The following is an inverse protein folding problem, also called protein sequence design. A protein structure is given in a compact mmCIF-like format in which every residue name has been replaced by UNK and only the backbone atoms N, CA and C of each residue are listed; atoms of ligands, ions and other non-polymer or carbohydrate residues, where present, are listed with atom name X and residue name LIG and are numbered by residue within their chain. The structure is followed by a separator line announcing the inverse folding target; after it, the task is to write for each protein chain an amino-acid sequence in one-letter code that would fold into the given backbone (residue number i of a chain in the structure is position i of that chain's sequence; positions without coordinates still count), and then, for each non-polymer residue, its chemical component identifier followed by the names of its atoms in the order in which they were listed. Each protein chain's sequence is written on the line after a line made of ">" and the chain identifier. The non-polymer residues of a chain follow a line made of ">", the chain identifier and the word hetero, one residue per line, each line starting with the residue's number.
data_IF_716012839261
#
_entry.id   IF_716012839261
#
_cell.length_a   1.000
_cell.length_b   1.000
_cell.length_c   1.000
_cell.angle_alpha   90.00
_cell.angle_beta   90.00
_cell.angle_gamma   90.00
#
_symmetry.space_group_name_H-M   'P 1'
#
loop_
_entity.id
_entity.type
_entity.pdbx_description
1 polymer ?
#
# COMPACT_ATOMS: atom_id res chain seq x y z
N UNK A 1 -24.66 3.63 1.78
CA UNK A 1 -25.48 4.97 2.08
C UNK A 1 -24.61 5.69 2.28
N UNK A 2 -23.45 6.25 3.61
CA UNK A 2 -22.80 7.40 3.32
C UNK A 2 -22.38 7.78 2.09
N UNK A 3 -21.57 7.26 1.18
CA UNK A 3 -21.12 7.62 -0.02
C UNK A 3 -22.41 7.83 -1.03
N UNK A 4 -23.58 7.23 -0.97
CA UNK A 4 -24.91 7.91 -1.95
C UNK A 4 -25.41 8.79 -1.56
N UNK A 5 -25.18 9.54 -0.29
CA UNK A 5 -25.80 10.59 0.30
C UNK A 5 -24.81 11.92 0.54
N UNK A 6 -23.69 11.50 0.79
CA UNK A 6 -22.69 12.91 1.11
C UNK A 6 -21.61 13.37 0.27
N UNK A 7 -21.64 12.53 -1.00
CA UNK A 7 -21.03 12.99 -2.04
C UNK A 7 -19.04 12.85 -1.47
N UNK A 8 -18.52 12.75 -2.46
CA UNK A 8 -17.16 13.04 -2.05
C UNK A 8 -16.38 14.36 -0.91
N UNK A 9 -16.70 15.80 -1.41
CA UNK A 9 -16.57 16.29 -0.12
C UNK A 9 -16.85 15.93 1.50
N UNK A 10 -17.78 15.85 1.66
CA UNK A 10 -18.14 15.43 2.94
C UNK A 10 -17.40 14.10 3.69
N UNK A 11 -16.97 13.34 2.95
CA UNK A 11 -16.06 12.44 2.68
C UNK A 11 -14.30 12.58 3.92
N UNK A 12 -13.81 14.01 2.87
CA UNK A 12 -12.91 14.74 3.36
C UNK A 12 -13.19 15.37 4.69
N UNK A 13 -13.76 15.81 4.98
CA UNK A 13 -13.96 16.24 6.18
C UNK A 13 -13.97 15.42 7.74
N UNK A 14 -14.90 14.02 7.40
CA UNK A 14 -15.31 12.85 8.03
C UNK A 14 -13.46 12.18 8.60
N UNK A 15 -13.09 12.10 7.53
CA UNK A 15 -11.46 11.25 7.53
C UNK A 15 -11.09 11.97 8.09
N UNK A 16 -10.71 13.31 7.99
CA UNK A 16 -9.86 14.29 9.31
C UNK A 16 -10.04 14.03 10.47
N UNK A 17 -11.20 14.10 10.73
CA UNK A 17 -11.72 14.56 12.05
C UNK A 17 -11.49 13.31 12.48
N UNK A 18 -12.03 12.08 12.16
CA UNK A 18 -11.61 10.65 12.55
C UNK A 18 -9.98 10.40 12.84
N UNK A 19 -9.19 10.58 11.77
CA UNK A 19 -7.61 11.00 12.07
C UNK A 19 -7.49 11.20 13.31
N UNK A 20 -8.29 12.78 13.50
CA UNK A 20 -7.74 13.04 15.08
C UNK A 20 -7.65 12.10 16.63
N UNK A 21 -9.19 11.90 16.37
CA UNK A 21 -9.67 10.63 17.02
C UNK A 21 -8.91 9.87 17.56
N UNK A 22 -8.71 8.97 16.55
CA UNK A 22 -7.31 7.38 16.25
C UNK A 22 -5.76 8.23 16.99
N UNK A 23 -5.75 9.52 16.22
CA UNK A 23 -4.17 9.88 17.24
C UNK A 23 -4.73 10.29 18.57
N UNK A 24 -5.62 11.02 19.35
CA UNK A 24 -6.07 11.27 20.51
C UNK A 24 -6.22 9.68 21.36
N UNK A 25 -6.63 8.64 20.39
CA UNK A 25 -7.51 7.69 21.85
C UNK A 25 -5.69 6.87 21.84
N UNK A 26 -5.18 6.45 20.56
CA UNK A 26 -3.64 5.89 20.69
C UNK A 26 -2.87 6.61 22.01
N UNK A 27 -2.80 7.69 21.41
CA UNK A 27 -1.91 8.91 22.49
C UNK A 27 -2.14 8.29 23.90
N UNK A 28 -3.77 8.33 24.39
CA UNK A 28 -4.01 8.10 25.66
C UNK A 28 -3.81 6.73 26.26
N UNK A 29 -4.16 5.53 25.09
CA UNK A 29 -3.72 4.02 25.67
C UNK A 29 -2.21 4.03 25.82
N UNK A 30 -1.24 4.93 25.67
CA UNK A 30 0.15 4.92 25.61
C UNK A 30 0.63 5.52 26.69
N UNK A 31 0.02 7.00 27.18
CA UNK A 31 0.38 7.25 28.57
C UNK A 31 -0.39 6.68 29.50
N UNK A 32 -1.72 6.11 29.93
CA UNK A 32 -2.00 5.06 30.63
C UNK A 32 -0.69 4.06 30.78
N UNK A 33 -0.91 3.44 29.75
CA UNK A 33 0.25 2.05 29.49
C UNK A 33 1.48 2.45 30.45
N UNK A 34 2.32 3.93 30.10
CA UNK A 34 3.67 4.46 30.74
C UNK A 34 3.09 4.38 32.51
N UNK A 35 2.24 5.34 32.48
CA UNK A 35 2.13 5.82 33.61
C UNK A 35 1.58 4.07 34.85
N UNK A 36 1.44 3.17 34.61
CA UNK A 36 0.83 1.87 34.90
C UNK A 36 2.26 1.01 34.91
N UNK A 37 2.84 0.72 34.32
CA UNK A 37 3.79 0.08 34.13
C UNK A 37 5.49 0.54 33.78
N UNK A 38 5.32 2.06 33.45
CA UNK A 38 6.81 2.51 34.07
C UNK A 38 7.20 2.09 32.46
N UNK A 39 8.28 3.22 31.71
CA UNK A 39 8.60 3.14 30.73
C UNK A 39 9.68 2.17 30.28
N UNK A 40 10.41 2.58 31.35
CA UNK A 40 11.83 1.60 31.27
C UNK A 40 11.66 0.01 31.57
N UNK A 41 10.78 -0.59 32.71
CA UNK A 41 10.60 -1.46 32.09
C UNK A 41 10.04 -2.38 31.15
N UNK A 42 9.05 -1.79 30.54
CA UNK A 42 8.19 -1.85 29.10
C UNK A 42 9.28 -2.25 27.91
N UNK A 43 10.13 -1.16 27.84
CA UNK A 43 11.65 -1.10 27.19
C UNK A 43 12.61 -2.21 27.16
N UNK A 44 13.03 -2.27 28.54
CA UNK A 44 14.21 -3.49 28.67
C UNK A 44 13.45 -4.98 28.62
N UNK A 45 12.07 -5.23 28.93
CA UNK A 45 11.68 -6.33 29.04
C UNK A 45 11.26 -6.36 27.20
N UNK A 46 11.43 -5.35 26.59
CA UNK A 46 10.95 -5.12 25.17
C UNK A 46 12.28 -5.84 24.01
N UNK A 47 13.45 -5.39 25.00
CA UNK A 47 14.93 -5.57 24.89
C UNK A 47 15.69 -6.90 24.95
N UNK A 48 15.06 -7.57 26.51
CA UNK A 48 15.39 -8.79 26.60
C UNK A 48 14.48 -10.08 25.65
N UNK A 49 13.24 -9.53 24.96
CA UNK A 49 12.43 -10.48 24.44
C UNK A 49 12.83 -10.36 22.72
N UNK A 50 14.23 -9.58 22.64
CA UNK A 50 14.63 -9.73 21.16
C UNK A 50 13.64 -9.01 20.12
N UNK A 51 12.62 -8.39 20.77
CA UNK A 51 11.69 -8.01 19.88
C UNK A 51 11.98 -6.71 19.42
N UNK A 52 12.98 -5.76 19.94
CA UNK A 52 13.61 -4.71 19.04
C UNK A 52 15.13 -4.75 18.29
N UNK A 53 14.96 -5.79 17.42
CA UNK A 53 16.35 -5.87 16.66
C UNK A 53 15.84 -4.83 15.16
N UNK A 54 16.34 -3.32 15.34
CA UNK A 54 16.81 -2.74 14.42
C UNK A 54 17.64 -3.10 13.55
N UNK A 55 18.92 -3.61 13.78
CA UNK A 55 20.18 -4.30 13.13
C UNK A 55 20.19 -5.35 12.21
N UNK A 56 19.26 -6.18 11.48
CA UNK A 56 19.16 -6.65 10.33
C UNK A 56 19.57 -6.49 9.26
N UNK A 57 20.38 -6.62 9.00
CA UNK A 57 21.27 -6.23 7.70
C UNK A 57 21.68 -7.06 6.48
N UNK A 58 21.42 -8.25 7.02
CA UNK A 58 21.17 -9.60 5.87
C UNK A 58 20.25 -9.56 4.74
N UNK A 59 21.28 -9.30 3.50
CA UNK A 59 20.97 -9.59 2.48
C UNK A 59 20.18 -10.60 1.40
N UNK A 60 19.61 -11.86 2.26
CA UNK A 60 19.23 -12.68 1.85
C UNK A 60 17.62 -12.10 1.17
N UNK A 61 16.86 -12.05 0.14
CA UNK A 61 15.59 -11.71 -0.09
C UNK A 61 14.58 -12.10 0.41
N UNK A 62 14.71 -13.30 1.36
CA UNK A 62 13.94 -14.30 2.32
C UNK A 62 13.67 -13.73 3.52
N UNK A 63 14.30 -13.01 3.84
CA UNK A 63 14.02 -12.14 5.19
C UNK A 63 12.95 -11.63 4.95
N UNK A 64 11.90 -11.06 5.52
CA UNK A 64 10.57 -10.90 5.25
C UNK A 64 10.50 -9.13 5.53
N UNK A 65 11.41 -8.70 7.05
CA UNK A 65 11.64 -7.74 7.55
C UNK A 65 13.29 -7.58 7.83
N UNK A 66 13.85 -6.81 6.79
CA UNK A 66 15.06 -6.62 7.35
C UNK A 66 15.65 -5.42 7.04
N UNK A 67 16.87 -4.84 6.99
CA UNK A 67 17.17 -3.60 6.67
C UNK A 67 17.11 -3.18 4.94
N UNK A 68 17.12 -4.20 4.22
CA UNK A 68 17.00 -4.30 2.67
C UNK A 68 15.45 -4.21 2.06
N UNK A 69 14.91 -5.40 2.66
CA UNK A 69 13.63 -5.39 2.05
C UNK A 69 12.39 -4.15 2.41
N UNK A 70 12.80 -3.46 3.65
CA UNK A 70 11.66 -2.29 4.06
C UNK A 70 12.67 -0.97 3.42
N UNK A 71 13.49 -0.73 3.25
CA UNK A 71 14.41 0.34 2.27
C UNK A 71 13.81 -0.03 0.59
N UNK A 72 14.18 -0.72 0.09
CA UNK A 72 14.24 -1.16 -1.44
C UNK A 72 12.66 -1.66 -1.27
N UNK A 73 12.36 -2.63 -0.94
CA UNK A 73 11.14 -2.49 -1.57
C UNK A 73 9.94 -2.19 -0.33
N UNK A 74 10.22 -1.17 0.70
CA UNK A 74 8.88 -0.56 1.30
C UNK A 74 8.75 0.92 0.67
N UNK A 75 10.40 1.33 -0.44
CA UNK A 75 10.32 2.92 -1.07
C UNK A 75 9.58 2.28 -2.35
N UNK A 76 9.52 1.13 -2.58
CA UNK A 76 8.72 0.88 -4.23
C UNK A 76 7.16 0.87 -4.11
N UNK A 77 6.80 0.61 -2.52
CA UNK A 77 5.40 0.47 -2.07
C UNK A 77 4.75 1.72 -1.81
N UNK A 78 5.63 2.33 -1.15
CA UNK A 78 5.44 3.96 -0.77
C UNK A 78 5.56 4.55 -2.12
N UNK A 79 6.25 4.82 -3.18
CA UNK A 79 6.37 5.46 -4.64
C UNK A 79 4.54 4.90 -5.51
N UNK A 80 4.26 3.34 -5.41
CA UNK A 80 3.07 2.58 -6.11
C UNK A 80 1.58 3.91 -5.20
N UNK A 81 1.91 3.52 -3.40
CA UNK A 81 0.89 4.45 -3.36
C UNK A 81 0.89 5.90 -3.74
N UNK A 82 1.97 6.85 -3.73
CA UNK A 82 1.59 8.33 -3.81
C UNK A 82 1.88 8.54 -5.19
N UNK A 83 2.59 7.45 -5.75
CA UNK A 83 2.71 8.10 -7.69
C UNK A 83 1.88 7.53 -8.39
N UNK A 84 0.97 6.19 -8.36
CA UNK A 84 0.21 5.74 -8.98
C UNK A 84 -1.41 5.29 -8.27
N UNK A 85 -1.32 5.19 -7.23
CA UNK A 85 -2.51 5.39 -6.65
C UNK A 85 -3.83 6.47 -6.94
N UNK A 86 -5.22 6.10 -7.53
CA UNK A 86 -6.13 7.03 -7.73
C UNK A 86 -6.57 7.53 -6.81
N UNK A 87 -6.71 6.89 -6.06
CA UNK A 87 -7.64 7.74 -4.25
C UNK A 87 -6.22 8.57 -3.64
N UNK A 88 -5.15 8.63 -4.02
CA UNK A 88 -4.21 9.63 -3.68
C UNK A 88 -3.99 10.77 -4.79
N UNK A 89 -4.01 10.29 -6.42
CA UNK A 89 -3.90 11.38 -7.53
C UNK A 89 -5.15 12.34 -7.32
N UNK A 90 -6.16 11.89 -7.21
CA UNK A 90 -7.51 12.28 -7.02
C UNK A 90 -7.32 13.67 -6.51
N UNK A 91 -6.18 13.72 -4.94
CA UNK A 91 -6.06 14.72 -3.59
C UNK A 91 -5.16 15.64 -3.94
N UNK A 92 -4.89 14.79 -5.50
CA UNK A 92 -3.88 16.36 -5.91
C UNK A 92 -3.91 16.93 -6.83
N UNK A 93 -5.17 16.53 -7.52
CA UNK A 93 -5.65 16.69 -8.72
C UNK A 93 -6.96 17.82 -8.15
N UNK A 94 -7.38 17.96 -6.72
CA UNK A 94 -8.09 18.78 -6.16
C UNK A 94 -7.74 19.76 -5.55
N UNK A 95 -6.30 20.22 -5.23
CA UNK A 95 -5.54 21.13 -4.94
C UNK A 95 -5.60 22.22 -5.85
N UNK A 96 -5.81 23.65 -5.20
CA UNK A 96 -5.42 24.56 -6.57
C UNK A 96 -4.40 24.86 -7.21
N UNK A 97 -3.18 24.54 -6.87
CA UNK A 97 -1.85 24.97 -6.81
C UNK A 97 -0.97 23.58 -6.87
N UNK A 98 -0.11 23.37 -7.44
CA UNK A 98 1.10 22.24 -7.48
C UNK A 98 1.96 22.17 -6.09
N UNK A 99 2.52 23.64 -5.69
CA UNK A 99 3.01 23.84 -4.53
C UNK A 99 2.22 23.41 -3.41
N UNK A 100 0.79 23.34 -3.67
CA UNK A 100 0.40 23.23 -2.34
C UNK A 100 0.02 21.31 -2.09
N UNK A 101 -0.51 20.55 -3.56
CA UNK A 101 -0.13 19.65 -3.93
C UNK A 101 1.33 18.93 -2.87
N UNK A 102 2.23 19.66 -3.28
CA UNK A 102 3.64 19.16 -2.61
C UNK A 102 3.80 19.15 -0.75
N UNK A 103 3.20 20.52 -0.91
CA UNK A 103 3.07 20.79 0.84
C UNK A 103 2.40 19.64 1.27
N UNK A 104 1.08 19.06 1.02
CA UNK A 104 -0.11 18.16 1.50
C UNK A 104 0.45 16.43 1.56
N UNK A 105 1.23 16.59 0.35
CA UNK A 105 2.46 15.50 0.65
C UNK A 105 3.68 15.29 1.77
N UNK A 106 4.12 16.71 1.48
CA UNK A 106 5.17 16.58 2.86
C UNK A 106 4.96 16.56 4.26
N UNK A 107 3.65 17.05 4.26
CA UNK A 107 3.29 16.88 5.80
C UNK A 107 2.72 15.62 5.94
N UNK A 108 2.28 14.82 5.13
CA UNK A 108 2.42 13.58 5.39
C UNK A 108 3.34 12.20 6.21
N UNK A 109 4.70 12.59 5.46
CA UNK A 109 5.48 12.07 6.19
C UNK A 109 5.78 12.53 7.87
N UNK A 110 5.61 13.26 8.58
CA UNK A 110 5.51 13.16 10.04
C UNK A 110 4.75 12.59 10.80
N UNK A 111 3.38 12.76 9.96
CA UNK A 111 2.39 11.79 10.36
C UNK A 111 2.50 10.71 10.25
N UNK A 112 2.50 9.78 9.61
CA UNK A 112 3.41 8.24 8.97
C UNK A 112 4.15 8.24 10.22
N UNK A 113 5.44 8.86 10.35
CA UNK A 113 6.59 8.55 11.58
C UNK A 113 6.20 8.52 13.09
N UNK A 114 4.81 9.60 13.30
CA UNK A 114 4.50 9.82 14.40
C UNK A 114 3.41 8.81 14.56
N UNK A 115 2.91 8.32 13.76
CA UNK A 115 1.58 7.17 13.92
C UNK A 115 2.59 5.53 14.14
N UNK A 116 3.76 4.84 13.20
CA UNK A 116 4.40 4.34 13.45
C UNK A 116 4.96 3.94 14.66
N UNK A 117 5.44 5.33 15.12
CA UNK A 117 6.11 5.14 16.53
C UNK A 117 4.85 4.94 17.25
N UNK A 118 3.94 5.30 17.64
CA UNK A 118 2.82 5.62 18.33
C UNK A 118 2.33 3.52 18.44
N UNK A 119 2.23 3.19 17.19
CA UNK A 119 1.99 1.34 16.86
C UNK A 119 2.81 1.08 17.27
N UNK A 120 4.74 0.86 17.35
CA UNK A 120 5.56 0.64 17.64
C UNK A 120 5.51 0.30 19.19
N UNK A 121 5.36 1.71 20.10
CA UNK A 121 4.69 1.58 21.28
C UNK A 121 4.10 0.63 21.78
N UNK A 122 3.14 0.43 21.32
CA UNK A 122 2.09 0.05 21.66
C UNK A 122 2.05 -1.55 21.61
N UNK A 123 2.84 -1.73 20.63
CA UNK A 123 3.48 -3.36 20.42
C UNK A 123 4.35 -3.67 21.53
N UNK A 124 5.05 -3.01 22.18
CA UNK A 124 5.36 -3.26 22.97
C UNK A 124 5.04 -3.59 24.53
N UNK A 125 4.37 -2.44 24.38
CA UNK A 125 3.40 -2.65 25.98
C UNK A 125 2.28 -3.56 25.84
N UNK A 126 1.88 -4.25 24.73
CA UNK A 126 1.00 -5.41 24.96
C UNK A 126 2.21 -6.19 24.77
N UNK A 127 3.44 -6.66 24.57
CA UNK A 127 4.34 -7.71 24.49
C UNK A 127 4.70 -7.47 26.39
N UNK A 128 5.16 -6.67 26.45
CA UNK A 128 5.63 -6.44 28.33
C UNK A 128 4.44 -7.34 28.98
N UNK A 129 3.00 -6.96 28.68
CA UNK A 129 1.62 -7.21 29.52
C UNK A 129 1.55 -8.76 29.14
N UNK A 130 2.08 -9.70 28.42
CA UNK A 130 2.03 -10.68 27.61
C UNK A 130 2.77 -11.62 27.79
N UNK A 131 3.97 -11.20 28.18
CA UNK A 131 5.36 -12.10 28.10
C UNK A 131 5.56 -13.22 28.90
N UNK A 132 4.85 -13.34 30.12
CA UNK A 132 5.07 -14.62 30.48
C UNK A 132 3.71 -15.90 30.24
N UNK A 133 2.24 -15.08 29.67
CA UNK A 133 1.21 -15.59 29.47
C UNK A 133 0.57 -15.12 28.07
N UNK A 134 1.06 -15.68 27.19
CA UNK A 134 0.89 -15.38 25.73
C UNK A 134 -0.82 -15.48 25.43
N UNK A 135 -2.14 -14.79 25.38
CA UNK A 135 -3.60 -15.14 25.07
C UNK A 135 -3.29 -16.46 24.15
N UNK A 136 -4.11 -17.18 23.57
CA UNK A 136 -4.71 -18.29 22.63
C UNK A 136 -5.98 -17.71 21.98
N UNK A 137 -5.08 -16.66 21.28
CA UNK A 137 -6.34 -16.03 20.48
C UNK A 137 -6.84 -16.57 18.60
N UNK A 138 -7.78 -16.66 18.47
CA UNK A 138 -7.65 -17.01 17.10
C UNK A 138 -7.10 -16.56 15.66
N UNK A 139 -7.19 -15.07 16.15
CA UNK A 139 -5.90 -14.34 15.11
C UNK A 139 -5.29 -13.50 15.90
N UNK A 140 -3.52 -12.99 15.50
CA UNK A 140 -2.87 -12.21 16.24
C UNK A 140 -3.65 -10.69 16.27
N UNK A 141 -4.40 -10.13 15.22
CA UNK A 141 -5.08 -9.15 15.41
C UNK A 141 -6.09 -8.61 15.92
N UNK A 142 -6.58 -10.03 16.99
CA UNK A 142 -7.33 -9.44 17.92
C UNK A 142 -6.47 -9.07 19.60
N UNK A 143 -5.15 -9.03 19.38
CA UNK A 143 -4.39 -9.15 20.28
C UNK A 143 -4.90 -7.55 20.86
N UNK A 144 -4.79 -6.69 20.16
CA UNK A 144 -4.67 -5.15 21.26
C UNK A 144 -6.33 -4.66 21.17
N UNK A 145 -7.51 -5.37 20.82
CA UNK A 145 -8.98 -5.41 21.37
C UNK A 145 -8.82 -5.88 22.87
N UNK A 146 -8.16 -7.36 22.70
CA UNK A 146 -8.10 -8.35 24.26
C UNK A 146 -7.34 -7.31 24.83
N UNK A 147 -6.16 -6.57 24.34
CA UNK A 147 -5.37 -6.10 25.74
C UNK A 147 -5.77 -4.68 26.02
N UNK A 148 -6.97 -4.27 25.50
CA UNK A 148 -7.45 -3.00 26.23
C UNK A 148 -9.05 -3.49 27.07
N UNK A 149 -9.23 -4.58 26.72
CA UNK A 149 -10.61 -5.26 27.22
C UNK A 149 -10.03 -5.86 28.80
N UNK A 150 -8.58 -6.65 29.00
CA UNK A 150 -8.34 -7.59 29.50
C UNK A 150 -7.65 -6.44 30.81
N UNK A 151 -6.80 -5.73 30.22
CA UNK A 151 -5.41 -4.48 30.85
C UNK A 151 -6.20 -3.24 31.21
N UNK A 152 -6.86 -2.61 30.11
CA UNK A 152 -7.56 -1.28 30.18
C UNK A 152 -8.50 -1.22 30.61
N UNK A 153 -9.66 -2.51 30.57
CA UNK A 153 -10.80 -2.70 31.12
C UNK A 153 -11.45 -1.47 32.21
N UNK A 154 -10.65 -1.31 33.12
CA UNK A 154 -11.24 0.04 34.29
C UNK A 154 -11.47 1.11 34.36
N UNK A 155 -11.36 1.65 32.57
CA UNK A 155 -11.29 2.98 32.19
C UNK A 155 -12.65 2.76 31.39
N UNK A 156 -13.61 3.24 31.58
CA UNK A 156 -15.19 3.17 30.86
C UNK A 156 -15.16 3.87 29.73
N UNK A 157 -15.57 2.91 28.71
CA UNK A 157 -15.70 3.62 27.38
C UNK A 157 -14.32 3.64 26.95
N UNK A 158 -13.12 3.18 26.83
CA UNK A 158 -11.86 3.65 26.61
C UNK A 158 -11.97 2.47 25.12
N UNK A 159 -12.36 1.46 25.29
CA UNK A 159 -12.55 0.34 24.28
C UNK A 159 -13.41 0.45 22.99
N UNK A 160 -14.41 1.71 23.63
CA UNK A 160 -15.59 1.70 22.36
C UNK A 160 -15.41 2.79 22.17
N UNK A 161 -14.31 3.84 22.65
CA UNK A 161 -13.79 4.79 21.64
C UNK A 161 -12.70 4.77 20.74
N UNK A 162 -11.96 3.26 21.42
CA UNK A 162 -10.88 2.87 20.13
C UNK A 162 -11.60 2.09 19.23
N UNK A 163 -12.75 1.17 19.36
CA UNK A 163 -13.56 0.51 18.23
C UNK A 163 -14.30 1.69 17.73
N UNK A 164 -14.86 2.39 18.17
CA UNK A 164 -15.58 3.59 17.08
C UNK A 164 -14.48 4.53 16.28
N UNK A 165 -13.06 4.79 16.67
CA UNK A 165 -12.17 5.61 15.98
C UNK A 165 -11.87 4.39 14.70
N UNK A 166 -11.55 3.09 15.46
CA UNK A 166 -10.96 2.33 14.24
C UNK A 166 -12.03 2.41 13.44
N UNK A 167 -13.14 2.08 13.31
CA UNK A 167 -13.98 1.69 12.23
C UNK A 167 -14.55 2.69 11.53
N UNK A 168 -14.40 3.61 12.35
CA UNK A 168 -14.07 5.17 11.12
C UNK A 168 -13.60 5.43 10.54
N UNK A 169 -12.26 4.95 10.78
CA UNK A 169 -11.17 5.05 10.15
C UNK A 169 -11.27 4.25 9.36
N UNK A 170 -11.44 3.06 9.18
CA UNK A 170 -11.69 1.77 7.79
C UNK A 170 -12.96 2.50 6.95
N UNK A 171 -14.08 3.21 7.51
CA UNK A 171 -15.71 3.37 6.57
C UNK A 171 -14.36 4.59 6.10
N UNK A 172 -13.56 5.27 6.53
CA UNK A 172 -13.06 6.64 5.64
C UNK A 172 -11.87 6.20 4.51
N UNK A 173 -11.37 5.00 4.81
CA UNK A 173 -10.41 4.32 3.61
C UNK A 173 -11.62 3.64 2.85
N UNK A 174 -12.26 2.69 2.87
CA UNK A 174 -13.40 2.13 2.25
C UNK A 174 -14.08 3.13 1.45
N UNK A 175 -14.11 4.33 1.57
CA UNK A 175 -15.27 5.87 1.08
C UNK A 175 -14.08 6.46 0.26
N UNK A 176 -12.84 6.50 0.47
CA UNK A 176 -12.02 6.72 -0.84
C UNK A 176 -11.60 5.52 -1.86
N UNK A 177 -11.52 4.71 -1.32
CA UNK A 177 -11.47 3.37 -2.22
C UNK A 177 -12.27 3.39 -3.36
N UNK A 178 -13.50 3.33 -2.74
CA UNK A 178 -14.99 3.27 -3.61
C UNK A 178 -14.93 4.19 -4.61
N UNK A 179 -14.66 5.41 -4.17
CA UNK A 179 -14.90 6.35 -4.63
C UNK A 179 -13.92 6.21 -6.13
N UNK A 180 -12.32 6.42 -6.09
CA UNK A 180 -11.45 6.11 -6.97
C UNK A 180 -11.91 4.83 -7.83
N UNK A 181 -12.90 3.28 -7.35
CA UNK A 181 -12.30 2.54 -8.31
C UNK A 181 -13.91 2.78 -9.23
N UNK A 182 -14.78 3.48 -8.53
CA UNK A 182 -16.22 4.06 -9.36
C UNK A 182 -15.78 5.21 -10.77
N UNK A 183 -14.79 5.98 -10.53
CA UNK A 183 -14.19 6.70 -11.34
C UNK A 183 -13.28 6.18 -12.29
N UNK A 184 -12.42 5.15 -11.88
CA UNK A 184 -11.49 4.57 -12.84
C UNK A 184 -12.91 3.54 -13.77
N UNK A 185 -13.91 2.89 -13.22
CA UNK A 185 -14.45 2.07 -13.87
C UNK A 185 -15.43 2.63 -14.58
N UNK A 186 -15.77 3.79 -14.60
CA UNK A 186 -16.51 4.74 -15.19
C UNK A 186 -15.97 5.93 -16.58
N UNK A 187 -14.96 6.15 -16.08
CA UNK A 187 -13.95 7.18 -17.14
C UNK A 187 -13.07 5.86 -17.75
N UNK A 188 -12.60 5.12 -17.46
CA UNK A 188 -11.45 4.22 -18.17
C UNK A 188 -12.25 2.82 -19.02
N UNK A 189 -13.19 2.62 -18.19
CA UNK A 189 -13.64 1.42 -18.38
C UNK A 189 -15.48 1.64 -19.47
N UNK A 190 -16.25 2.46 -19.00
CA UNK A 190 -16.92 2.34 -19.35
C UNK A 190 -17.77 3.67 -20.84
N UNK A 191 -16.56 4.73 -20.19
CA UNK A 191 -16.53 5.32 -21.27
C UNK A 191 -15.53 5.06 -22.91
N UNK A 192 -14.82 4.25 -22.16
CA UNK A 192 -13.69 3.91 -23.63
C UNK A 192 -14.82 2.99 -24.03
N UNK A 193 -15.61 1.54 -23.52
CA UNK A 193 -16.27 1.04 -24.27
C UNK A 193 -17.37 1.50 -25.12
N UNK A 194 -18.14 2.35 -24.21
CA UNK A 194 -19.01 3.23 -24.88
C UNK A 194 -18.65 3.67 -25.79
N UNK A 195 -17.43 4.49 -25.97
CA UNK A 195 -17.38 5.14 -27.02
C UNK A 195 -17.50 4.29 -29.17
N UNK A 196 -18.56 4.73 -29.34
CA UNK A 196 -18.41 3.70 -30.86
C UNK A 196 -17.69 4.53 -31.88
N UNK A 197 -17.17 3.37 -32.67
CA UNK A 197 -16.66 4.03 -34.25
C UNK A 197 -16.73 4.83 -34.69
N UNK A 198 -17.78 6.11 -34.68
CA UNK A 198 -18.80 6.91 -34.98
C UNK A 198 -18.05 7.98 -34.56
N UNK A 199 -17.25 8.43 -33.60
CA UNK A 199 -16.86 9.53 -33.45
C UNK A 199 -17.69 10.06 -32.17
N UNK A 200 -19.17 10.33 -32.80
CA UNK A 200 -20.42 10.80 -31.33
C UNK A 200 -20.07 9.54 -30.11
N UNK A 201 -19.72 10.30 -29.34
CA UNK A 201 -20.22 10.14 -27.95
C UNK A 201 -21.51 10.20 -28.00
N UNK A 202 -21.84 8.66 -27.57
CA UNK A 202 -23.72 8.57 -27.56
C UNK A 202 -23.40 9.03 -26.16
N UNK A 203 -24.23 10.41 -26.15
CA UNK A 203 -24.11 11.50 -25.49
C UNK A 203 -24.69 10.14 -23.80
N UNK A 204 -23.49 10.22 -23.15
CA UNK A 204 -24.29 9.33 -21.67
C UNK A 204 -24.56 10.46 -20.93
N UNK A 205 -26.15 10.77 -20.90
CA UNK A 205 -26.91 10.71 -20.06
C UNK A 205 -26.71 11.89 -18.50
N UNK A 206 -26.98 12.91 -18.16
CA UNK A 206 -26.55 13.14 -16.78
C UNK A 206 -26.90 12.04 -15.89
N UNK A 207 -28.34 11.18 -16.58
CA UNK A 207 -29.16 10.50 -15.16
C UNK A 207 -28.18 9.46 -15.51
N UNK A 208 -27.15 8.82 -16.30
CA UNK A 208 -26.62 7.47 -16.24
C UNK A 208 -25.53 7.80 -15.45
N UNK A 209 -24.51 8.95 -15.46
CA UNK A 209 -23.70 9.21 -14.84
C UNK A 209 -23.74 9.31 -13.29
N UNK A 210 -25.19 10.58 -12.99
CA UNK A 210 -25.32 10.26 -11.84
C UNK A 210 -26.11 8.55 -10.86
N UNK A 211 -26.59 8.07 -11.53
CA UNK A 211 -27.03 6.95 -11.58
C UNK A 211 -26.04 5.87 -11.32
N UNK A 212 -25.19 5.63 -12.00
CA UNK A 212 -23.61 4.95 -12.07
C UNK A 212 -22.84 5.30 -10.80
N UNK A 213 -22.72 6.73 -10.47
CA UNK A 213 -21.84 6.88 -9.41
C UNK A 213 -22.56 6.21 -8.08
N UNK A 214 -23.86 6.53 -7.78
CA UNK A 214 -24.59 5.94 -7.08
C UNK A 214 -24.50 4.51 -6.52
N UNK A 215 -24.86 3.67 -8.00
CA UNK A 215 -24.94 2.44 -7.49
C UNK A 215 -23.89 1.64 -7.33
N UNK A 216 -22.73 1.65 -8.58
CA UNK A 216 -21.24 1.17 -8.55
C UNK A 216 -20.61 0.78 -6.94
N UNK A 217 -20.56 2.19 -6.08
CA UNK A 217 -20.16 1.86 -5.15
C UNK A 217 -21.04 0.95 -4.50
N UNK A 218 -22.09 0.37 -4.38
CA UNK A 218 -22.63 -0.80 -3.46
C UNK A 218 -22.14 -2.44 -4.22
N UNK A 219 -22.05 -2.01 -5.21
CA UNK A 219 -21.66 -3.25 -5.84
C UNK A 219 -20.21 -3.53 -5.41
N UNK A 220 -18.74 -2.66 -5.29
CA UNK A 220 -17.75 -2.72 -4.94
C UNK A 220 -18.02 -3.10 -3.08
N UNK A 221 -18.84 -2.18 -2.24
CA UNK A 221 -19.28 -2.66 -1.16
C UNK A 221 -19.30 -4.22 -1.04
N UNK A 222 -20.27 -4.70 -1.56
CA UNK A 222 -20.73 -6.57 -1.74
C UNK A 222 -19.59 -7.20 -1.84
N UNK A 223 -18.97 -6.63 -2.61
CA UNK A 223 -17.42 -7.43 -3.25
C UNK A 223 -16.86 -7.92 -2.29
N UNK A 224 -17.04 -6.48 -1.65
CA UNK A 224 -15.51 -6.11 -0.47
C UNK A 224 -15.90 -7.02 0.76
N UNK A 225 -17.20 -7.19 0.86
CA UNK A 225 -18.17 -8.10 2.23
C UNK A 225 -17.78 -9.35 2.33
N UNK A 226 -17.89 -10.26 0.68
CA UNK A 226 -17.58 -11.48 0.08
C UNK A 226 -16.59 -11.69 0.50
N UNK A 227 -15.39 -10.94 -0.05
CA UNK A 227 -13.62 -10.93 0.15
C UNK A 227 -13.65 -11.13 1.42
N UNK A 228 -14.41 -10.06 2.30
CA UNK A 228 -13.90 -10.12 4.10
C UNK A 228 -14.74 -11.34 4.42
N UNK A 229 -14.90 -11.95 4.40
CA UNK A 229 -15.61 -13.48 4.62
C UNK A 229 -14.19 -14.43 4.32
N UNK A 230 -13.88 -14.36 2.83
CA UNK A 230 -13.09 -15.72 2.38
C UNK A 230 -11.36 -15.45 3.19
N UNK A 231 -11.30 -14.03 3.93
CA UNK A 231 -9.96 -13.56 4.33
C UNK A 231 -10.24 -14.46 5.63
N UNK A 232 -10.91 -14.60 6.19
CA UNK A 232 -11.58 -15.08 7.91
C UNK A 232 -10.69 -16.37 7.82
N UNK A 233 -10.71 -16.92 6.77
CA UNK A 233 -10.38 -18.63 6.44
C UNK A 233 -8.61 -18.68 6.13
N UNK A 234 -8.20 -17.49 6.13
CA UNK A 234 -6.62 -17.25 6.10
C UNK A 234 -5.98 -16.84 7.32
N UNK A 235 -5.14 -18.02 7.75
CA UNK A 235 -4.59 -18.44 8.79
C UNK A 235 -3.10 -17.51 9.19
N UNK A 236 -3.25 -16.51 8.61
CA UNK A 236 -2.13 -15.56 7.83
C UNK A 236 -2.65 -13.91 8.60
N UNK A 237 -1.27 -13.22 9.02
CA UNK A 237 -1.68 -12.24 9.44
C UNK A 237 -1.80 -10.88 8.24
N UNK A 238 -3.16 -10.50 8.26
CA UNK A 238 -3.96 -9.33 7.94
C UNK A 238 -3.33 -8.27 7.23
N UNK A 239 -1.91 -8.19 7.73
CA UNK A 239 -1.03 -6.98 7.28
C UNK A 239 0.09 -7.35 6.16
N UNK A 240 0.05 -8.46 6.47
CA UNK A 240 0.68 -9.14 5.36
C UNK A 240 0.42 -9.28 4.29
N UNK A 241 -1.00 -9.93 4.16
CA UNK A 241 -1.76 -10.07 2.88
C UNK A 241 -2.13 -8.83 2.17
N UNK A 242 -2.25 -7.71 3.00
CA UNK A 242 -2.44 -6.33 2.80
C UNK A 242 -1.46 -5.93 1.82
N UNK A 243 0.05 -6.03 1.97
CA UNK A 243 0.81 -5.36 1.58
C UNK A 243 1.30 -6.13 0.51
N UNK A 244 1.41 -7.83 0.17
CA UNK A 244 1.61 -8.57 -0.56
C UNK A 244 0.50 -7.99 -1.72
N UNK A 245 -0.84 -8.17 -1.55
CA UNK A 245 -1.34 -7.42 -2.93
C UNK A 245 -1.43 -5.84 -3.17
N UNK A 246 -1.01 -5.11 -2.42
CA UNK A 246 -0.64 -4.07 -2.37
C UNK A 246 0.38 -3.55 -3.50
N UNK A 247 1.61 -4.12 -3.01
CA UNK A 247 3.20 -4.31 -3.35
C UNK A 247 2.85 -5.02 -4.60
N UNK A 248 2.15 -6.51 -4.98
CA UNK A 248 1.81 -6.98 -6.27
C UNK A 248 1.27 -6.25 -7.44
N UNK A 249 0.35 -5.24 -6.73
CA UNK A 249 -0.67 -4.71 -8.41
C UNK A 249 -0.55 -3.29 -8.23
N UNK A 250 0.36 -2.71 -7.16
CA UNK A 250 0.79 -1.06 -7.05
C UNK A 250 2.59 -1.26 -7.83
N UNK A 251 2.67 -2.07 -7.83
CA UNK A 251 4.01 -2.27 -8.34
C UNK A 251 4.17 -2.11 -10.16
N UNK A 252 3.09 -3.23 -10.55
CA UNK A 252 3.08 -3.53 -11.54
C UNK A 252 2.57 -1.71 -12.69
N UNK A 253 1.48 -1.44 -12.17
CA UNK A 253 0.86 -0.23 -12.60
C UNK A 253 1.81 1.00 -12.39
N UNK A 254 2.95 1.05 -11.22
CA UNK A 254 3.81 1.96 -11.15
C UNK A 254 5.30 1.67 -12.19
N UNK A 255 5.15 0.00 -12.71
CA UNK A 255 6.30 0.27 -13.66
C UNK A 255 5.31 1.28 -14.31
N UNK A 256 4.52 0.52 -15.31
CA UNK A 256 4.17 1.46 -16.47
C UNK A 256 4.68 2.71 -16.50
N UNK A 257 4.17 3.63 -15.21
CA UNK A 257 4.51 4.79 -15.14
C UNK A 257 6.08 5.09 -15.18
N UNK A 258 6.57 4.06 -14.97
CA UNK A 258 8.36 4.38 -14.91
C UNK A 258 8.47 4.39 -15.88
N UNK A 259 8.06 3.52 -17.03
CA UNK A 259 8.52 3.44 -18.53
C UNK A 259 8.18 4.82 -19.10
N UNK A 260 7.15 5.03 -18.70
CA UNK A 260 6.47 6.50 -19.69
C UNK A 260 7.45 7.79 -19.36
N UNK A 261 7.84 7.52 -17.81
CA UNK A 261 8.93 9.13 -17.31
C UNK A 261 9.99 8.56 -17.80
N UNK A 262 10.58 7.74 -17.56
CA UNK A 262 11.98 7.52 -17.45
C UNK A 262 12.57 6.71 -18.94
N UNK A 263 11.93 6.35 -19.58
CA UNK A 263 12.70 5.68 -20.99
C UNK A 263 11.28 6.47 -22.06
N UNK A 264 12.07 7.80 -22.31
CA UNK A 264 11.70 8.16 -23.67
C UNK A 264 11.83 7.65 -24.91
N UNK A 265 12.94 6.79 -24.90
CA UNK A 265 13.35 5.32 -25.94
C UNK A 265 12.18 4.52 -26.26
N UNK A 266 11.19 4.13 -25.48
CA UNK A 266 10.42 2.80 -25.85
C UNK A 266 8.94 3.75 -26.32
N UNK A 267 8.76 3.70 -27.35
CA UNK A 267 7.82 3.92 -28.21
C UNK A 267 6.93 3.19 -28.33
N UNK A 268 6.68 1.92 -28.84
CA UNK A 268 5.93 1.15 -29.13
C UNK A 268 5.06 0.43 -27.40
N UNK A 269 3.59 0.79 -28.22
CA UNK A 269 2.39 0.52 -26.92
C UNK A 269 2.98 -1.14 -26.92
N UNK A 270 3.31 -1.62 -27.87
CA UNK A 270 2.91 -2.99 -27.67
C UNK A 270 4.62 -3.50 -26.58
N UNK A 271 5.49 -3.16 -26.68
CA UNK A 271 7.00 -3.02 -26.09
C UNK A 271 6.40 -3.02 -24.30
N UNK A 272 5.61 -1.71 -24.06
CA UNK A 272 5.11 -1.20 -22.77
C UNK A 272 4.30 -2.79 -21.87
N UNK A 273 3.01 -2.80 -22.94
CA UNK A 273 2.36 -3.94 -22.91
C UNK A 273 2.59 -5.42 -22.35
N UNK A 274 3.69 -5.97 -23.37
CA UNK A 274 4.64 -7.11 -22.72
C UNK A 274 5.16 -7.02 -21.46
N UNK A 275 5.73 -5.70 -21.33
CA UNK A 275 6.60 -5.19 -19.60
C UNK A 275 5.69 -5.91 -19.07
N UNK A 276 4.22 -4.81 -18.92
CA UNK A 276 2.99 -5.39 -17.79
C UNK A 276 2.31 -6.80 -17.76
N UNK A 277 2.39 -7.22 -19.04
CA UNK A 277 2.05 -8.83 -18.66
C UNK A 277 3.31 -9.77 -17.87
N UNK A 278 4.67 -9.58 -18.55
CA UNK A 278 5.41 -10.18 -17.79
C UNK A 278 5.21 -10.07 -16.35
N UNK A 279 5.03 -8.39 -15.81
CA UNK A 279 5.28 -8.28 -14.35
C UNK A 279 3.83 -8.60 -13.68
N UNK A 280 2.50 -8.74 -14.24
CA UNK A 280 1.76 -9.29 -13.97
C UNK A 280 1.83 -11.41 -13.65
N UNK A 281 2.27 -11.64 -14.86
CA UNK A 281 2.56 -13.23 -14.42
C UNK A 281 3.45 -13.25 -13.26
N UNK A 282 4.36 -12.26 -13.24
CA UNK A 282 5.48 -12.93 -12.08
C UNK A 282 4.75 -12.54 -10.64
N UNK A 283 4.57 -11.45 -10.73
CA UNK A 283 3.58 -11.35 -9.15
C UNK A 283 2.24 -12.38 -9.17
N UNK A 284 1.60 -12.77 -9.85
CA UNK A 284 0.74 -13.51 -9.64
C UNK A 284 1.60 -15.16 -9.28
N UNK A 285 2.57 -15.27 -9.84
CA UNK A 285 3.17 -16.58 -9.68
C UNK A 285 3.90 -16.37 -7.88
N UNK A 286 4.42 -15.20 -8.12
CA UNK A 286 4.59 -14.92 -6.33
C UNK A 286 3.46 -14.86 -5.29
N UNK A 287 2.59 -14.23 -5.90
CA UNK A 287 1.35 -13.93 -4.39
C UNK A 287 1.07 -15.50 -4.37
N UNK A 288 0.34 -16.41 -5.68
CA UNK A 288 -0.07 -17.73 -5.41
C UNK A 288 0.74 -18.83 -5.08
N UNK A 289 2.04 -18.81 -5.77
CA UNK A 289 3.08 -19.68 -4.54
C UNK A 289 3.28 -19.07 -2.93
N UNK A 290 3.27 -17.99 -2.54
CA UNK A 290 2.59 -17.87 -1.20
C UNK A 290 1.67 -18.77 -0.19
N UNK A 291 0.81 -18.84 -1.22
CA UNK A 291 -0.66 -19.23 -0.21
C UNK A 291 -0.38 -20.99 -0.77
N UNK A 292 0.28 -21.60 -1.60
CA UNK A 292 -0.01 -22.85 -2.39
C UNK A 292 1.33 -23.25 -1.66
N UNK A 293 2.10 -23.33 -1.29
CA UNK A 293 3.64 -23.70 -0.84
C UNK A 293 3.48 -23.46 1.38
N UNK A 294 2.03 -22.78 1.48
CA UNK A 294 2.28 -21.87 2.85
C UNK A 294 3.55 -21.24 3.70
N UNK A 295 4.13 -20.29 2.65
CA UNK A 295 5.20 -20.08 3.29
C UNK A 295 5.31 -18.84 4.18
N UNK A 296 5.54 -19.07 5.45
CA UNK A 296 5.45 -18.81 6.87
C UNK A 296 7.15 -17.99 7.50
N UNK A 297 6.71 -17.08 7.78
CA UNK A 297 7.88 -16.64 8.60
C UNK A 297 8.00 -17.23 9.55
N UNK A 298 9.54 -17.47 9.88
CA UNK A 298 9.91 -18.55 11.55
C UNK A 298 9.74 -16.80 12.54
N UNK A 299 8.70 -17.32 13.05
CA UNK A 299 8.43 -15.57 14.10
C UNK A 299 9.78 -15.96 15.74
N UNK A 300 9.61 -15.19 16.44
CA UNK A 300 10.23 -15.28 17.61
C UNK A 300 9.14 -15.63 18.46
N UNK A 301 9.45 -17.04 18.87
CA UNK A 301 8.58 -17.57 20.28
C UNK A 301 8.04 -16.90 20.95
N UNK A 302 6.69 -17.58 21.79
CA UNK A 302 5.44 -16.81 22.40
C UNK A 302 5.35 -17.61 23.40
N UNK A 303 6.08 -17.32 25.06
CA UNK A 303 5.63 -18.49 25.77
C UNK A 303 4.03 -18.91 26.01
N UNK A 304 3.13 -19.54 25.64
CA UNK A 304 2.12 -20.26 26.11
C UNK A 304 1.95 -20.51 26.82
N UNK A 305 2.87 -21.25 27.81
CA UNK A 305 2.68 -21.63 29.55
C UNK A 305 2.65 -20.86 30.34
N UNK A 306 1.80 -20.28 30.95
CA UNK A 306 1.46 -19.32 31.92
C UNK A 306 2.10 -19.93 33.11
N UNK A 307 3.67 -20.10 33.41
CA UNK A 307 4.77 -20.54 34.27
C UNK A 307 4.84 -19.15 35.13
N UNK A 308 5.03 -19.11 36.38
CA UNK A 308 5.37 -17.77 37.01
C UNK A 308 6.51 -17.53 37.30
N UNK A 309 7.82 -18.04 36.48
CA UNK A 309 8.87 -17.93 37.16
C UNK A 309 10.27 -17.91 35.89
N UNK A 310 9.85 -17.76 34.62
CA UNK A 310 10.50 -17.55 33.49
C UNK A 310 11.19 -15.97 33.11
N UNK A 311 12.34 -15.97 33.89
CA UNK A 311 12.83 -14.67 32.92
C UNK A 311 13.86 -15.15 31.62
N UNK A 312 12.73 -14.50 30.50
CA UNK A 312 13.12 -15.14 29.43
C UNK A 312 14.07 -14.55 28.55
N UNK A 313 15.12 -14.70 28.79
CA UNK A 313 16.31 -14.26 27.94
C UNK A 313 16.33 -14.84 26.89
N UNK A 314 16.29 -14.65 25.67
CA UNK A 314 15.78 -14.77 24.46
C UNK A 314 17.36 -14.51 23.71
N UNK A 315 18.10 -15.78 23.20
CA UNK A 315 18.60 -15.50 22.01
C UNK A 315 18.28 -15.52 20.50
N UNK A 316 19.32 -14.08 20.23
CA UNK A 316 18.51 -14.24 18.72
C UNK A 316 19.15 -15.42 17.76
N UNK A 317 18.67 -16.25 16.52
CA UNK A 317 18.62 -16.95 15.30
C UNK A 317 18.41 -16.37 14.50
N UNK A 318 19.58 -16.52 13.63
CA UNK A 318 19.60 -16.26 12.16
C UNK A 318 18.12 -16.85 11.30
N UNK A 319 17.63 -17.84 11.79
CA UNK A 319 16.67 -18.36 11.52
C UNK A 319 15.53 -17.54 11.42
N UNK A 320 15.48 -16.72 12.44
CA UNK A 320 13.78 -15.41 12.46
C UNK A 320 13.83 -14.59 11.58
N UNK A 321 12.95 -14.58 10.95
CA UNK A 321 12.39 -13.16 9.95
C UNK A 321 12.30 -13.80 9.17
N UNK A 322 13.25 -15.32 8.54
CA UNK A 322 13.44 -15.83 7.21
C UNK A 322 12.27 -16.66 7.15
N UNK A 323 11.95 -17.05 5.57
CA UNK A 323 11.01 -18.09 5.08
C UNK A 323 11.98 -18.84 4.43
N UNK A 324 10.98 -20.30 4.64
CA UNK A 324 11.57 -21.77 3.74
C UNK A 324 10.15 -21.88 3.72
N UNK A 325 10.72 -22.69 1.95
CA UNK A 325 9.49 -23.75 1.54
C UNK A 325 9.74 -25.04 1.60
N UNK A 326 8.53 -25.59 1.94
CA UNK A 326 8.90 -27.20 1.93
C UNK A 326 8.85 -28.09 0.78
N UNK A 327 9.40 -27.31 -0.34
CA UNK A 327 8.99 -28.03 -1.69
C UNK A 327 10.41 -27.24 -2.31
N UNK A 328 11.84 -27.87 -3.49
CA UNK A 328 13.03 -27.71 -4.25
C UNK A 328 12.01 -27.37 -5.51
N UNK A 329 11.22 -26.65 -5.73
CA UNK A 329 10.84 -26.33 -7.42
C UNK A 329 11.19 -25.04 -7.52
N UNK A 330 11.30 -24.40 -8.51
CA UNK A 330 12.27 -23.37 -9.14
C UNK A 330 10.97 -22.23 -8.68
N UNK A 331 9.78 -22.68 -8.41
CA UNK A 331 8.56 -21.36 -8.38
C UNK A 331 8.47 -21.53 -6.81
N UNK A 332 8.81 -22.34 -5.97
CA UNK A 332 8.89 -22.18 -4.46
C UNK A 332 9.67 -21.52 -3.94
N UNK A 333 11.65 -21.80 -4.82
CA UNK A 333 12.08 -20.37 -4.60
C UNK A 333 11.94 -19.60 -4.91
N UNK A 334 11.16 -18.83 -6.19
CA UNK A 334 11.16 -17.97 -6.55
C UNK A 334 10.19 -16.87 -5.41
N UNK A 335 8.90 -17.69 -4.83
CA UNK A 335 8.18 -17.52 -3.83
C UNK A 335 8.54 -17.00 -2.67
N UNK A 336 9.42 -17.16 -2.24
CA UNK A 336 10.25 -16.97 -1.21
C UNK A 336 10.50 -16.14 -1.05
N UNK A 337 10.81 -15.09 -2.00
CA UNK A 337 11.00 -13.47 -2.04
C UNK A 337 10.20 -12.79 -1.28
N UNK A 338 10.36 -11.83 -0.43
CA UNK A 338 10.34 -11.20 0.80
C UNK A 338 8.85 -10.28 -0.36
N UNK A 339 7.49 -10.57 0.52
CA UNK A 339 6.66 -9.46 -0.03
C UNK A 339 6.83 -7.87 -0.30
N UNK A 340 7.48 -7.82 0.75
CA UNK A 340 8.12 -6.32 0.52
C UNK A 340 8.82 -5.95 -0.81
N UNK A 341 9.23 -6.96 -1.29
CA UNK A 341 9.62 -6.41 -2.29
C UNK A 341 9.16 -6.69 -4.04
N UNK A 342 7.87 -6.94 -3.98
CA UNK A 342 6.52 -7.51 -4.97
C UNK A 342 6.86 -5.96 -5.60
N UNK A 343 6.70 -4.89 -5.47
CA UNK A 343 6.43 -3.90 -5.82
C UNK A 343 7.70 -3.83 -6.66
N UNK A 344 8.94 -3.82 -6.13
CA UNK A 344 9.70 -3.57 -6.65
C UNK A 344 10.19 -4.78 -7.88
N UNK A 345 9.71 -6.08 -7.65
CA UNK A 345 10.20 -7.31 -8.63
C UNK A 345 8.94 -6.53 -9.72
N UNK A 346 7.71 -5.99 -9.71
CA UNK A 346 7.02 -5.58 -10.69
C UNK A 346 7.49 -4.52 -11.74
N UNK A 347 8.17 -3.51 -10.72
CA UNK A 347 8.82 -2.27 -11.84
C UNK A 347 10.09 -2.65 -12.47
N UNK A 348 11.21 -3.40 -12.06
CA UNK A 348 11.73 -4.01 -12.26
C UNK A 348 11.69 -4.94 -13.92
N UNK A 349 10.74 -5.76 -14.09
CA UNK A 349 10.73 -6.94 -14.77
C UNK A 349 10.08 -5.77 -15.96
N UNK A 350 8.77 -5.30 -15.84
CA UNK A 350 7.95 -4.38 -16.40
C UNK A 350 9.16 -3.40 -17.40
N UNK A 351 10.57 -2.70 -16.35
CA UNK A 351 11.50 -1.70 -17.25
C UNK A 351 11.95 -3.01 -18.06
N UNK A 352 12.30 -4.12 -17.72
CA UNK A 352 13.37 -4.89 -18.58
C UNK A 352 12.57 -5.62 -19.50
N UNK A 353 11.74 -5.95 -19.30
CA UNK A 353 11.10 -6.59 -20.54
C UNK A 353 10.60 -5.61 -21.54
N UNK A 354 10.14 -4.24 -21.13
CA UNK A 354 9.77 -3.38 -22.14
C UNK A 354 10.95 -2.83 -22.79
N UNK A 355 12.62 -2.71 -22.11
CA UNK A 355 13.40 -2.41 -23.02
C UNK A 355 14.03 -3.28 -23.90
N UNK A 356 13.82 -4.48 -23.71
CA UNK A 356 14.28 -5.85 -24.53
C UNK A 356 13.27 -5.78 -25.87
N UNK A 357 11.97 -5.64 -25.66
CA UNK A 357 10.99 -5.83 -26.58
C UNK A 357 10.53 -4.45 -27.43
N UNK A 358 11.58 -2.96 -27.03
CA UNK A 358 11.56 -2.25 -27.61
C UNK A 358 13.20 -3.04 -28.57
N UNK A 359 14.33 -2.59 -28.05
CA UNK A 359 14.86 -3.12 -28.59
C UNK A 359 14.81 -4.59 -29.76
N UNK A 360 13.93 -5.66 -29.72
CA UNK A 360 13.44 -6.23 -30.84
C UNK A 360 12.99 -5.60 -31.94
N UNK A 361 11.99 -4.79 -31.29
CA UNK A 361 11.00 -4.34 -32.62
C UNK A 361 11.86 -3.61 -33.07
N UNK A 362 12.92 -2.26 -32.99
CA UNK A 362 14.07 -1.96 -33.53
C UNK A 362 14.74 -2.61 -34.53
N UNK A 363 15.16 -3.81 -33.69
CA UNK A 363 15.74 -4.90 -35.00
C UNK A 363 15.08 -4.70 -36.35
N UNK A 364 14.25 -5.41 -35.70
CA UNK A 364 13.29 -5.74 -37.07
C UNK A 364 12.19 -4.71 -37.69
N UNK A 365 13.05 -3.60 -37.90
CA UNK A 365 13.02 -2.57 -38.71
C UNK A 365 11.98 -1.17 -38.20
N UNK A 366 11.16 -2.10 -37.54
CA UNK A 366 10.07 -1.25 -37.09
C UNK A 366 10.27 0.49 -36.35
N UNK A 367 10.25 1.06 -37.25
CA UNK A 367 10.48 2.79 -36.26
C UNK A 367 8.97 3.55 -36.00
N UNK A 368 8.77 3.32 -34.89
CA UNK A 368 7.26 4.07 -34.57
C UNK A 368 7.80 5.44 -34.14
N UNK A 369 7.27 6.06 -35.08
CA UNK A 369 7.55 7.83 -35.10
C UNK A 369 6.95 8.86 -34.10
N UNK A 370 5.99 8.15 -32.90
CA UNK A 370 5.53 8.52 -32.06
C UNK A 370 6.57 9.73 -30.98
N UNK A 371 6.13 11.07 -31.49
CA UNK A 371 7.04 12.09 -30.52
C UNK A 371 6.23 11.55 -29.44
N UNK A 372 7.44 11.64 -28.17
CA UNK A 372 6.84 11.65 -26.80
C UNK A 372 6.80 13.07 -26.62
N UNK A 373 5.90 13.53 -25.73
CA UNK A 373 5.23 15.18 -24.89
C UNK A 373 6.42 15.10 -24.25
N UNK A 374 7.97 16.03 -24.25
CA UNK A 374 8.94 16.23 -23.23
C UNK A 374 8.03 16.70 -21.74
N UNK A 375 6.64 17.14 -21.91
CA UNK A 375 6.34 17.55 -20.55
C UNK A 375 5.98 16.94 -19.86
N UNK A 376 5.93 15.34 -19.95
CA UNK A 376 5.50 14.59 -19.67
C UNK A 376 6.61 13.32 -18.67
N UNK A 377 7.65 13.74 -19.70
CA UNK A 377 9.28 13.31 -19.19
C UNK A 377 10.00 13.75 -17.58
N UNK A 378 10.35 12.93 -16.82
CA UNK A 378 11.18 13.47 -15.58
C UNK A 378 12.22 14.73 -16.53
N UNK A 379 11.75 15.40 -15.49
CA UNK A 379 12.99 16.66 -15.37
C UNK A 379 14.48 16.43 -15.83
N UNK A 380 14.86 15.00 -14.84
CA UNK A 380 16.53 14.98 -15.16
C UNK A 380 16.25 13.67 -16.72
N UNK A 381 15.33 13.56 -16.88
CA UNK A 381 15.76 12.52 -18.27
C UNK A 381 15.44 13.59 -19.91
N UNK A 382 14.86 14.80 -19.66
CA UNK A 382 14.99 15.76 -20.71
C UNK A 382 16.26 16.39 -21.37
N UNK A 383 17.52 16.11 -20.94
CA UNK A 383 18.81 16.62 -21.50
C UNK A 383 19.07 15.05 -22.72
N UNK A 384 18.68 14.02 -22.23
CA UNK A 384 19.36 13.07 -23.74
C UNK A 384 17.74 13.25 -23.70
N UNK A 385 16.71 13.84 -24.11
CA UNK A 385 15.64 13.97 -25.84
C UNK A 385 16.78 14.95 -26.53
N UNK A 386 17.38 14.13 -27.46
CA UNK A 386 18.01 15.22 -28.44
C UNK A 386 17.90 16.70 -28.35
N UNK A 387 19.16 17.72 -28.10
CA UNK A 387 19.00 18.86 -28.91
C UNK A 387 18.36 19.53 -30.15
N UNK A 388 16.49 18.85 -30.40
CA UNK A 388 15.85 19.82 -31.41
C UNK A 388 15.12 20.30 -30.73
N UNK A 389 15.02 20.77 -29.48
CA UNK A 389 13.86 21.48 -28.91
C UNK A 389 14.56 22.62 -27.94
N UNK A 390 15.24 23.09 -28.06
CA UNK A 390 15.48 24.72 -27.24
C UNK A 390 14.93 25.87 -27.61
N UNK A 391 14.03 25.15 -28.93
CA UNK A 391 13.51 26.96 -29.51
C UNK A 391 12.27 26.86 -29.01
N UNK A 392 11.34 25.54 -28.71
CA UNK A 392 9.95 25.44 -28.26
C UNK A 392 9.61 25.64 -26.99
N UNK A 393 10.83 25.74 -25.89
CA UNK A 393 10.60 25.53 -24.36
C UNK A 393 9.72 27.28 -23.59
N UNK A 394 10.44 27.93 -24.44
CA UNK A 394 10.20 29.40 -24.10
C UNK A 394 8.98 29.71 -24.12
N UNK A 395 7.67 29.53 -24.75
CA UNK A 395 6.63 29.57 -25.33
C UNK A 395 5.27 29.47 -24.30
N UNK A 396 5.40 27.94 -23.64
CA UNK A 396 4.17 27.13 -23.36
C UNK A 396 4.46 26.85 -21.21
N UNK A 397 4.75 27.38 -20.51
CA UNK A 397 4.56 26.91 -19.32
C UNK A 397 3.12 27.79 -18.70
N UNK A 398 2.22 26.87 -19.13
CA UNK A 398 0.99 26.89 -18.16
C UNK A 398 0.63 25.62 -18.56
N UNK A 399 0.14 24.93 -17.69
CA UNK A 399 -0.85 23.98 -17.47
C UNK A 399 -2.04 24.69 -17.25
N UNK A 400 -3.02 24.24 -18.06
CA UNK A 400 -4.01 24.17 -18.44
C UNK A 400 -4.78 23.58 -16.78
N UNK A 401 -4.78 24.25 -16.14
CA UNK A 401 -5.67 24.39 -14.49
C UNK A 401 -7.18 23.72 -14.95
N UNK A 402 -7.58 22.72 -14.59
CA UNK A 402 -9.34 22.91 -14.89
C UNK A 402 -9.96 24.32 -14.17
N UNK A 403 -10.78 25.15 -15.29
CA UNK A 403 -11.68 26.17 -14.83
C UNK A 403 -12.73 25.50 -13.98
N UNK A 404 -12.65 25.73 -12.71
CA UNK A 404 -13.88 25.94 -11.90
C UNK A 404 -15.01 26.55 -12.37
N UNK A 405 -15.92 26.15 -13.90
CA UNK A 405 -16.81 26.48 -14.09
C UNK A 405 -18.18 26.23 -12.91
N UNK A 406 -18.10 27.29 -12.23
CA UNK A 406 -19.35 27.74 -10.99
C UNK A 406 -20.47 26.63 -11.04
#
# INVERSE_FOLDING_TARGET
>A
MYLCIGGARAGIYTSALQMTVVFATLFIIVIISYVQWGFLDIYETSKQGMRLKLNDFRLDPRVRHGFFPLIIGGCFNMFALYASNQATMQRYLSMPNLKQAQKVLLLNFPLNIFMITMYVILGMVMYYSFVGCHPSLLSKDQLLPYFLETKLGWITGLEGIFLAAIYSSGLGVLTASYNALTAVTLEDLIKNVLRTKSGKQKFLTKSFYSKTITYLPLFFALLTASLAVAIKYLETMILQVAFSIFGSAGGIIFGVFCVGLFCPWIKSSFAVICGEVAALISCIVLVSGTFIFYIQPKNLPLESTCLSNTSILYEWSDQYNRVEANSNSIWSNYSQISYQYYAFVGVIINLVVANVMQLFINLLGHKNDNNVDPKLICHFMRPYLCSSFEENVKQHVEMPLIENNS
#
